data_IF_822289797707
#
_entry.id   IF_822289797707
#
_cell.length_a   1.000
_cell.length_b   1.000
_cell.length_c   1.000
_cell.angle_alpha   90.00
_cell.angle_beta   90.00
_cell.angle_gamma   90.00
#
_symmetry.space_group_name_H-M   'P 1'
#
loop_
_entity.id
_entity.type
_entity.pdbx_description
1 polymer ?
#
# COMPACT_ATOMS: atom_id res chain seq x y z
N UNK A 1 -19.71 -22.13 16.38
CA UNK A 1 -18.92 -21.28 15.71
C UNK A 1 -19.58 -20.87 14.22
N UNK A 2 -19.25 -19.82 13.66
CA UNK A 2 -19.61 -19.40 12.41
C UNK A 2 -18.65 -19.20 11.72
N UNK A 3 -19.09 -19.24 10.40
CA UNK A 3 -17.54 -19.12 9.23
C UNK A 3 -18.09 -17.93 8.72
N UNK A 4 -17.37 -17.13 7.92
CA UNK A 4 -17.33 -16.01 6.80
C UNK A 4 -17.85 -16.81 5.65
N UNK A 5 -19.19 -16.38 4.86
CA UNK A 5 -19.02 -17.04 3.49
C UNK A 5 -18.35 -17.11 2.77
N UNK A 6 -17.93 -16.32 2.57
CA UNK A 6 -16.90 -15.44 1.31
C UNK A 6 -15.40 -15.95 1.73
N UNK A 7 -14.68 -15.92 2.78
CA UNK A 7 -13.44 -16.58 2.50
C UNK A 7 -13.42 -17.97 3.33
N UNK A 8 -14.47 -18.48 3.89
CA UNK A 8 -14.41 -20.15 5.04
C UNK A 8 -14.20 -19.74 5.94
N UNK A 9 -13.50 -18.74 6.23
CA UNK A 9 -12.59 -18.65 7.54
C UNK A 9 -13.59 -18.01 8.76
N UNK A 10 -13.75 -18.56 10.27
CA UNK A 10 -14.19 -19.13 11.39
C UNK A 10 -14.05 -17.26 11.88
N UNK A 11 -15.24 -16.83 12.00
CA UNK A 11 -15.05 -15.53 12.55
C UNK A 11 -15.18 -15.31 13.48
N UNK A 12 -14.10 -14.39 14.13
CA UNK A 12 -13.16 -14.20 15.21
C UNK A 12 -13.35 -12.66 15.54
N UNK A 13 -13.38 -11.92 16.69
CA UNK A 13 -13.18 -10.76 16.92
C UNK A 13 -11.64 -9.86 16.15
N UNK A 14 -10.97 -10.70 16.28
CA UNK A 14 -9.71 -9.75 15.62
C UNK A 14 -9.55 -9.70 14.62
N UNK A 15 -10.33 -10.21 13.81
CA UNK A 15 -10.55 -10.06 12.10
C UNK A 15 -11.96 -8.97 11.86
N UNK A 16 -12.70 -8.09 13.04
CA UNK A 16 -13.90 -7.50 12.68
C UNK A 16 -15.05 -8.49 12.28
N UNK A 17 -16.23 -8.23 13.25
CA UNK A 17 -17.06 -8.98 12.03
C UNK A 17 -18.02 -8.05 11.99
N UNK A 18 -18.67 -7.97 10.90
CA UNK A 18 -20.37 -7.14 10.50
C UNK A 18 -20.88 -8.00 10.60
N UNK A 19 -22.15 -7.39 11.04
CA UNK A 19 -23.39 -7.80 10.80
C UNK A 19 -24.30 -6.61 9.91
N UNK A 20 -25.28 -7.22 8.90
CA UNK A 20 -25.85 -6.46 7.69
C UNK A 20 -27.58 -6.62 8.40
N UNK A 21 -27.87 -5.39 8.24
CA UNK A 21 -28.99 -5.39 8.38
C UNK A 21 -30.39 -6.54 8.01
N UNK A 22 -29.83 -7.19 6.98
CA UNK A 22 -30.67 -8.53 6.54
C UNK A 22 -30.05 -9.64 7.53
N UNK A 23 -29.35 -9.08 8.80
CA UNK A 23 -29.06 -10.47 9.42
C UNK A 23 -27.62 -11.17 9.38
N UNK A 24 -26.64 -11.17 7.93
CA UNK A 24 -25.77 -11.77 7.80
C UNK A 24 -25.10 -11.61 8.44
N UNK A 25 -23.74 -12.50 7.96
CA UNK A 25 -22.19 -11.83 9.01
C UNK A 25 -21.02 -12.45 8.06
N UNK A 26 -19.79 -11.33 8.01
CA UNK A 26 -19.00 -11.60 7.24
C UNK A 26 -17.61 -11.16 8.20
N UNK A 27 -16.56 -11.39 7.39
CA UNK A 27 -15.55 -10.70 7.90
C UNK A 27 -15.64 -9.28 7.42
N UNK A 28 -15.03 -8.66 8.57
CA UNK A 28 -14.88 -6.59 7.47
C UNK A 28 -14.42 -6.75 5.99
N UNK A 29 -13.46 -7.30 6.10
CA UNK A 29 -12.36 -7.16 5.00
C UNK A 29 -13.06 -7.90 3.75
N UNK A 30 -14.15 -9.11 3.81
CA UNK A 30 -14.69 -9.37 3.00
C UNK A 30 -16.03 -9.03 2.59
N UNK A 31 -16.54 -8.31 2.97
CA UNK A 31 -17.54 -7.22 3.07
C UNK A 31 -17.44 -5.83 2.05
N UNK A 32 -16.39 -5.73 3.11
CA UNK A 32 -15.49 -4.24 2.48
C UNK A 32 -15.54 -4.63 1.29
N UNK A 33 -14.47 -5.92 0.57
CA UNK A 33 -14.42 -6.13 -0.92
C UNK A 33 -15.06 -6.32 -1.80
N UNK A 34 -16.35 -7.03 -1.05
CA UNK A 34 -17.64 -7.29 -2.15
C UNK A 34 -18.29 -5.89 -2.14
N UNK A 35 -18.44 -5.37 -1.45
CA UNK A 35 -19.21 -4.01 -1.52
C UNK A 35 -18.61 -3.35 -2.94
N UNK A 36 -17.22 -2.50 -2.59
CA UNK A 36 -16.47 -1.49 -3.72
C UNK A 36 -15.95 -2.51 -4.90
N UNK A 37 -15.64 -4.33 -5.12
CA UNK A 37 -15.47 -4.23 -6.37
C UNK A 37 -16.97 -5.21 -6.91
N UNK A 38 -17.97 -5.18 -6.11
CA UNK A 38 -19.11 -6.15 -7.14
C UNK A 38 -20.10 -5.20 -6.93
N UNK A 39 -20.76 -5.12 -6.00
CA UNK A 39 -22.06 -4.53 -5.91
C UNK A 39 -22.39 -3.75 -4.23
N UNK A 40 -22.97 -2.94 -3.93
CA UNK A 40 -23.78 -2.64 -2.60
C UNK A 40 -24.66 -3.67 -1.96
N UNK A 41 -24.91 -4.73 -2.11
CA UNK A 41 -25.62 -5.74 -1.65
C UNK A 41 -25.22 -6.85 -0.71
N UNK A 42 -26.23 -7.43 -0.10
CA UNK A 42 -25.66 -8.42 0.38
C UNK A 42 -25.09 -9.73 -0.20
N UNK A 43 -24.16 -10.28 0.13
CA UNK A 43 -23.31 -11.43 -0.65
C UNK A 43 -24.18 -12.70 -0.63
N UNK A 44 -24.82 -12.62 0.25
CA UNK A 44 -25.71 -13.76 0.61
C UNK A 44 -27.61 -13.94 0.04
N UNK A 45 -28.01 -12.60 0.26
CA UNK A 45 -29.43 -12.33 -0.35
C UNK A 45 -29.88 -11.29 -0.97
N UNK A 46 -28.69 -10.43 -1.06
CA UNK A 46 -29.10 -9.63 -2.34
C UNK A 46 -29.33 -8.00 -1.70
N UNK A 47 -30.06 -8.10 -0.51
CA UNK A 47 -30.91 -6.75 -0.06
C UNK A 47 -29.68 -5.76 0.02
N UNK A 48 -30.58 -4.61 -0.25
CA UNK A 48 -29.51 -3.56 -0.18
C UNK A 48 -28.64 -3.15 0.92
N UNK A 49 -27.60 -2.86 0.97
CA UNK A 49 -26.71 -2.71 2.61
C UNK A 49 -26.71 -0.98 2.56
N UNK A 50 -26.90 -0.43 1.41
CA UNK A 50 -27.49 1.41 1.85
C UNK A 50 -28.95 1.65 1.80
N UNK A 51 -29.32 0.26 2.37
CA UNK A 51 -31.20 0.96 2.54
C UNK A 51 -31.17 1.25 3.73
N UNK A 52 -31.31 2.84 4.13
CA UNK A 52 -31.50 3.58 5.15
C UNK A 52 -30.42 3.57 6.05
N UNK A 53 -28.81 4.10 5.41
CA UNK A 53 -27.67 4.68 5.80
C UNK A 53 -28.25 5.59 6.68
N UNK A 54 -28.00 5.90 8.11
CA UNK A 54 -28.32 7.04 8.66
C UNK A 54 -26.82 8.16 8.81
N UNK A 55 -26.73 8.82 7.80
CA UNK A 55 -25.36 9.49 7.40
C UNK A 55 -25.09 10.58 8.79
N UNK A 56 -24.21 10.04 9.51
CA UNK A 56 -23.61 10.76 10.44
C UNK A 56 -23.23 12.34 10.30
N UNK A 57 -23.65 12.85 11.39
CA UNK A 57 -23.03 14.21 10.92
C UNK A 57 -21.83 14.44 11.49
N UNK A 58 -20.80 15.49 10.47
CA UNK A 58 -19.89 15.49 10.28
C UNK A 58 -18.75 15.71 11.90
N UNK A 59 -19.86 16.33 12.55
CA UNK A 59 -19.57 16.40 14.80
C UNK A 59 -19.79 14.92 15.38
N UNK A 60 -20.83 13.96 14.72
CA UNK A 60 -20.65 12.64 15.36
C UNK A 60 -19.48 11.38 14.94
N UNK A 61 -19.00 12.35 13.69
CA UNK A 61 -17.80 11.59 13.26
C UNK A 61 -16.53 12.04 13.75
N UNK A 62 -16.41 13.19 14.50
CA UNK A 62 -15.51 14.15 14.79
C UNK A 62 -15.41 12.92 16.47
N UNK A 63 -16.62 13.39 16.89
CA UNK A 63 -16.84 12.72 18.48
C UNK A 63 -15.83 10.93 18.27
N UNK A 64 -16.42 10.22 17.49
CA UNK A 64 -16.11 8.87 17.23
C UNK A 64 -14.74 9.19 17.25
N UNK A 65 -13.80 9.50 16.22
CA UNK A 65 -12.51 9.96 16.09
C UNK A 65 -12.01 10.39 17.50
N UNK A 66 -12.29 11.27 18.17
CA UNK A 66 -11.59 11.54 19.13
C UNK A 66 -11.71 10.66 20.08
N UNK A 67 -12.71 9.78 20.77
CA UNK A 67 -13.10 8.56 21.64
C UNK A 67 -11.72 7.70 20.89
N UNK A 68 -11.96 6.97 19.38
CA UNK A 68 -11.44 6.12 19.05
C UNK A 68 -9.73 6.16 19.55
N UNK A 69 -9.44 7.61 19.19
CA UNK A 69 -8.14 7.75 19.91
C UNK A 69 -7.68 7.80 21.23
N UNK A 70 -8.45 7.95 21.94
CA UNK A 70 -8.36 7.68 23.68
C UNK A 70 -8.79 6.33 23.75
N UNK A 71 -9.39 5.61 23.49
CA UNK A 71 -9.78 4.11 23.31
C UNK A 71 -8.51 3.43 23.06
N UNK A 72 -7.85 3.43 21.60
CA UNK A 72 -6.63 2.91 21.07
C UNK A 72 -5.39 3.73 21.39
N UNK A 73 -5.45 5.18 22.13
CA UNK A 73 -4.08 5.33 22.47
C UNK A 73 -2.72 6.07 21.97
N UNK A 74 -2.07 6.80 22.18
CA UNK A 74 -0.74 6.97 21.16
C UNK A 74 0.15 5.99 20.80
N UNK A 75 0.07 4.73 21.61
CA UNK A 75 1.20 3.72 21.25
C UNK A 75 0.59 2.87 19.81
N UNK A 76 -0.44 2.46 19.34
CA UNK A 76 -1.29 2.45 17.91
C UNK A 76 -0.18 3.43 16.90
N UNK A 77 -0.05 4.92 17.10
CA UNK A 77 -0.05 5.48 16.31
C UNK A 77 1.64 5.82 16.33
N UNK A 78 2.34 5.43 17.36
CA UNK A 78 3.72 4.90 17.97
C UNK A 78 4.14 3.60 17.19
N UNK A 79 3.45 2.72 16.98
CA UNK A 79 3.83 1.38 16.42
C UNK A 79 3.51 1.53 15.07
N UNK A 80 2.89 1.96 14.25
CA UNK A 80 2.31 2.81 12.78
C UNK A 80 3.71 3.38 12.02
N UNK A 81 4.14 3.84 12.72
CA UNK A 81 5.44 5.35 12.60
C UNK A 81 6.67 4.21 12.89
N UNK A 82 6.67 3.40 13.67
CA UNK A 82 7.78 2.58 13.72
C UNK A 82 7.55 1.74 12.29
N UNK A 83 6.62 0.77 12.02
CA UNK A 83 7.30 0.27 11.11
C UNK A 83 7.28 0.24 9.77
N UNK A 84 6.31 1.54 10.06
CA UNK A 84 6.49 2.69 8.41
C UNK A 84 7.79 2.78 8.36
N UNK A 85 8.73 3.57 9.19
CA UNK A 85 10.31 3.86 9.11
C UNK A 85 11.29 2.87 9.01
N UNK A 86 10.62 1.76 9.60
CA UNK A 86 11.58 0.28 9.26
C UNK A 86 11.37 -0.30 7.67
N UNK A 87 10.37 0.30 7.19
CA UNK A 87 10.26 -0.32 5.96
C UNK A 87 10.84 0.34 5.17
N UNK A 88 10.99 1.56 4.87
CA UNK A 88 11.41 3.13 4.54
C UNK A 88 13.19 2.49 4.43
N UNK A 89 13.82 2.53 6.00
CA UNK A 89 15.04 2.64 6.12
C UNK A 89 15.70 1.27 5.42
N UNK A 90 14.72 0.13 5.02
CA UNK A 90 15.26 -0.91 4.29
C UNK A 90 15.31 -0.49 2.99
N UNK A 91 13.97 0.04 2.38
CA UNK A 91 13.99 0.49 0.88
C UNK A 91 15.27 1.42 0.63
N UNK A 92 15.61 2.35 1.05
CA UNK A 92 16.97 3.65 1.17
C UNK A 92 17.79 2.97 0.89
N UNK A 93 17.87 2.16 2.13
CA UNK A 93 19.49 1.25 2.19
C UNK A 93 19.75 0.69 0.88
N UNK A 94 19.16 -0.33 0.47
CA UNK A 94 19.30 -0.99 -0.71
C UNK A 94 19.17 0.03 -2.34
N UNK A 95 18.10 0.33 -2.03
CA UNK A 95 18.22 1.53 -3.59
C UNK A 95 20.02 2.41 -3.26
N UNK A 96 20.54 3.09 -2.43
CA UNK A 96 22.15 3.39 -1.96
C UNK A 96 23.00 2.25 -2.45
N UNK A 97 23.05 1.01 -2.24
CA UNK A 97 23.71 0.42 -2.28
C UNK A 97 23.76 -0.20 -4.10
N UNK A 98 22.59 -0.23 -4.80
CA UNK A 98 22.78 -0.09 -5.95
C UNK A 98 23.09 0.86 -7.02
N UNK A 99 22.47 1.92 -6.40
CA UNK A 99 23.30 3.66 -6.91
C UNK A 99 24.90 3.55 -6.68
N UNK A 100 25.22 2.64 -5.48
CA UNK A 100 26.67 2.99 -5.30
C UNK A 100 27.60 1.69 -6.55
N UNK A 101 26.80 0.73 -6.68
CA UNK A 101 27.07 -0.06 -7.27
C UNK A 101 27.05 0.59 -9.37
N UNK A 102 26.39 1.13 -9.17
CA UNK A 102 26.11 1.63 -10.93
C UNK A 102 27.21 2.55 -10.60
N UNK A 103 27.39 3.84 -9.74
CA UNK A 103 28.64 4.26 -9.54
C UNK A 103 29.74 3.74 -10.50
N UNK A 104 30.37 3.09 -9.65
CA UNK A 104 31.48 2.00 -9.58
C UNK A 104 31.47 1.42 -10.98
N UNK A 105 30.58 1.05 -11.97
CA UNK A 105 30.72 0.93 -12.80
C UNK A 105 30.37 1.60 -14.13
N UNK A 106 30.18 2.79 -13.84
CA UNK A 106 30.10 3.77 -14.29
C UNK A 106 31.84 4.19 -14.56
N UNK A 107 32.09 4.48 -13.45
CA UNK A 107 33.38 5.08 -13.19
C UNK A 107 34.59 4.16 -13.92
N UNK A 108 34.48 2.85 -13.74
CA UNK A 108 35.39 1.50 -14.08
C UNK A 108 35.44 1.22 -15.94
N UNK A 109 34.00 2.09 -16.60
CA UNK A 109 34.09 1.92 -17.97
C UNK A 109 34.37 3.10 -18.60
N UNK A 110 34.27 4.13 -18.13
CA UNK A 110 34.71 5.83 -18.13
C UNK A 110 36.59 5.32 -18.54
N UNK A 111 36.95 4.44 -17.50
CA UNK A 111 38.13 4.99 -17.08
C UNK A 111 38.96 3.91 -18.45
N UNK A 112 38.17 2.27 -18.35
CA UNK A 112 38.70 1.56 -19.83
C UNK A 112 38.20 1.95 -20.87
N UNK A 113 37.34 3.18 -21.12
CA UNK A 113 37.43 3.56 -22.48
C UNK A 113 38.75 4.81 -23.00
N UNK A 114 38.90 5.29 -21.83
CA UNK A 114 40.09 6.23 -21.71
C UNK A 114 41.38 5.46 -21.98
N UNK A 115 41.67 4.89 -21.16
CA UNK A 115 42.56 3.65 -20.94
C UNK A 115 43.06 3.05 -22.50
N UNK A 116 41.99 2.74 -23.07
CA UNK A 116 41.93 1.62 -24.70
C UNK A 116 41.94 3.35 -25.81
N UNK A 117 41.80 3.65 -25.59
CA UNK A 117 41.92 5.66 -26.74
C UNK A 117 40.26 5.36 -27.74
N UNK A 118 39.28 4.24 -27.13
CA UNK A 118 38.22 4.09 -27.67
C UNK A 118 37.08 5.12 -26.99
N UNK A 119 37.19 5.81 -26.11
CA UNK A 119 37.02 7.31 -26.06
C UNK A 119 36.93 8.37 -27.35
N UNK A 120 38.25 8.56 -27.51
CA UNK A 120 38.87 9.73 -27.96
C UNK A 120 37.77 9.08 -29.50
N UNK A 121 37.65 7.72 -29.93
CA UNK A 121 37.40 7.32 -31.41
C UNK A 121 36.07 7.47 -31.60
N UNK A 122 35.07 7.16 -30.39
CA UNK A 122 33.97 7.35 -30.43
C UNK A 122 33.42 9.07 -30.36
N UNK A 123 34.01 9.91 -29.68
CA UNK A 123 33.79 11.14 -29.35
C UNK A 123 34.41 11.70 -30.82
N UNK A 124 35.18 11.78 -31.54
CA UNK A 124 35.46 11.86 -32.82
C UNK A 124 34.56 11.50 -33.94
N UNK A 125 34.03 10.25 -33.61
CA UNK A 125 32.64 9.77 -34.69
C UNK A 125 31.46 10.36 -34.57
N UNK A 126 31.57 10.54 -33.03
CA UNK A 126 30.04 11.78 -32.46
C UNK A 126 30.18 13.36 -33.05
N UNK A 127 31.64 13.91 -32.78
CA UNK A 127 31.53 14.84 -33.42
C UNK A 127 31.59 14.98 -35.22
N UNK A 128 31.91 14.08 -35.70
CA UNK A 128 31.73 14.10 -37.09
C UNK A 128 29.88 14.38 -37.34
N UNK A 129 29.36 13.22 -37.17
CA UNK A 129 28.06 13.24 -37.10
C UNK A 129 27.29 14.19 -37.12
N UNK A 130 27.55 14.92 -35.96
CA UNK A 130 26.66 16.51 -35.73
C UNK A 130 27.13 17.48 -36.45
N UNK A 131 28.19 17.70 -37.23
CA UNK A 131 28.68 18.88 -38.27
C UNK A 131 28.30 18.65 -39.96
N UNK A 132 27.16 17.22 -39.82
CA UNK A 132 26.92 17.25 -41.18
C UNK A 132 25.05 17.79 -40.67
#
# INVERSE_FOLDING_TARGET
MENCPICLQVLSEDKGIFKTRCGHKFCAKCLADSILKVNRSCPMCRTDITDNVQLFTQEQIDSAYYQGFQDYGEQSYMNGYDDSDRKWSKQYNKLQRENNQLDILYKMTVLQLQTTNTLNQVVNKLKRTNSE
#
